data_IF_206408047698
#
_entry.id   IF_206408047698
#
_cell.length_a   1.000
_cell.length_b   1.000
_cell.length_c   1.000
_cell.angle_alpha   90.00
_cell.angle_beta   90.00
_cell.angle_gamma   90.00
#
_symmetry.space_group_name_H-M   'P 1'
#
loop_
_entity.id
_entity.type
_entity.pdbx_description
1 polymer ?
#
# COMPACT_ATOMS: atom_id res chain seq x y z
N UNK A 1 -3.50 -45.35 -3.35
CA UNK A 1 -4.04 -44.07 -3.45
C UNK A 1 -3.36 -43.25 -2.90
N UNK A 2 -2.66 -41.76 -3.28
CA UNK A 2 -1.91 -41.22 -2.65
C UNK A 2 -2.60 -39.91 -3.29
N UNK A 3 -3.39 -38.88 -2.74
CA UNK A 3 -3.67 -37.63 -3.20
C UNK A 3 -3.85 -36.58 -1.85
N UNK A 4 -2.55 -35.98 -1.36
CA UNK A 4 -2.30 -35.28 -0.02
C UNK A 4 -3.18 -33.79 -0.99
N UNK A 5 -4.35 -33.66 0.02
CA UNK A 5 -4.77 -32.36 -0.07
C UNK A 5 -3.86 -31.23 0.26
N UNK A 6 -3.38 -30.43 -0.47
CA UNK A 6 -2.52 -29.08 0.34
C UNK A 6 -3.62 -28.55 1.22
N UNK A 7 -3.28 -28.37 2.57
CA UNK A 7 -3.97 -27.60 3.33
C UNK A 7 -3.68 -26.24 2.93
N UNK A 8 -4.68 -25.48 1.93
CA UNK A 8 -4.35 -24.21 2.15
C UNK A 8 -4.96 -23.28 3.55
N UNK A 9 -3.76 -22.29 3.69
CA UNK A 9 -3.66 -21.57 4.87
C UNK A 9 -5.13 -21.13 5.57
N UNK A 10 -5.99 -21.34 6.43
CA UNK A 10 -6.86 -20.20 6.84
C UNK A 10 -7.28 -18.96 6.20
N UNK A 11 -7.73 -18.97 5.08
CA UNK A 11 -7.99 -17.54 4.51
C UNK A 11 -8.97 -16.39 5.86
N UNK A 12 -8.15 -15.54 6.18
CA UNK A 12 -9.11 -15.06 7.40
C UNK A 12 -10.36 -14.11 6.74
N UNK A 13 -11.44 -14.91 7.04
CA UNK A 13 -12.80 -14.36 6.12
C UNK A 13 -12.87 -12.41 6.43
N UNK A 14 -12.13 -12.61 7.50
CA UNK A 14 -12.96 -11.29 7.90
C UNK A 14 -11.50 -10.09 7.21
N UNK A 15 -11.38 -10.63 6.36
CA UNK A 15 -9.91 -9.53 5.76
C UNK A 15 -10.81 -8.27 4.26
N UNK A 16 -10.09 -7.95 4.00
CA UNK A 16 -10.13 -6.85 3.11
C UNK A 16 -8.92 -6.65 2.24
N UNK A 17 -9.25 -6.78 0.97
CA UNK A 17 -8.49 -6.58 -0.34
C UNK A 17 -7.43 -5.23 0.00
N UNK A 18 -6.23 -4.88 -0.01
CA UNK A 18 -5.94 -3.59 -0.16
C UNK A 18 -4.63 -3.95 -0.78
N UNK A 19 -3.91 -2.62 -1.80
CA UNK A 19 -3.29 -2.41 -2.40
C UNK A 19 -2.51 -1.39 -2.12
N UNK A 20 -1.11 -1.19 -1.70
CA UNK A 20 -0.23 -0.23 -1.03
C UNK A 20 0.70 0.02 -2.03
N UNK A 21 0.98 1.20 -2.06
CA UNK A 21 2.43 1.40 -2.31
C UNK A 21 3.35 2.10 -0.80
N UNK A 22 4.27 2.08 -1.03
CA UNK A 22 5.66 2.54 -0.28
C UNK A 22 5.94 3.23 -0.55
N UNK A 23 6.30 4.65 0.24
CA UNK A 23 7.28 5.62 0.46
C UNK A 23 8.21 5.67 1.51
N UNK A 24 9.43 5.43 1.09
CA UNK A 24 10.82 5.90 2.10
C UNK A 24 11.08 7.14 2.07
N UNK A 25 11.37 7.83 2.88
CA UNK A 25 12.28 8.83 2.87
C UNK A 25 13.68 8.31 3.34
N UNK A 26 14.92 7.85 2.25
CA UNK A 26 15.58 7.37 2.94
C UNK A 26 16.85 8.70 3.74
N UNK A 27 17.00 8.21 5.69
CA UNK A 27 17.64 8.84 6.16
C UNK A 27 18.52 10.15 5.23
N UNK A 28 18.18 10.99 5.35
CA UNK A 28 19.74 11.49 4.84
C UNK A 28 20.68 11.33 5.56
N UNK A 29 22.06 10.64 5.26
CA UNK A 29 22.88 10.45 5.73
C UNK A 29 23.39 11.95 6.47
N UNK A 30 23.57 12.42 7.22
CA UNK A 30 24.81 13.48 7.36
C UNK A 30 26.32 13.15 7.24
N UNK A 31 26.43 12.90 6.22
CA UNK A 31 27.73 12.82 5.89
C UNK A 31 28.58 14.11 6.13
N UNK A 32 29.46 13.84 7.77
CA UNK A 32 30.00 14.98 8.32
C UNK A 32 30.25 14.14 9.54
N UNK A 33 30.55 13.17 10.15
CA UNK A 33 31.28 12.70 11.50
C UNK A 33 31.97 11.32 11.27
N UNK A 34 33.45 11.23 11.30
CA UNK A 34 34.00 10.37 11.32
C UNK A 34 33.56 9.04 12.34
N UNK A 35 33.96 7.75 11.26
CA UNK A 35 32.91 6.44 11.96
C UNK A 35 33.33 5.94 13.41
N UNK A 36 32.25 5.99 14.12
CA UNK A 36 32.17 5.53 15.44
C UNK A 36 31.59 3.95 14.85
N UNK A 37 32.38 2.96 15.31
CA UNK A 37 32.59 1.37 15.17
C UNK A 37 30.71 1.50 14.98
N UNK A 38 30.97 0.27 13.92
CA UNK A 38 29.96 -0.85 13.23
C UNK A 38 28.74 -1.00 14.45
N UNK A 39 27.42 0.01 14.48
CA UNK A 39 26.48 0.31 14.81
C UNK A 39 25.40 -0.50 13.61
N UNK A 40 24.99 -1.87 14.19
CA UNK A 40 23.55 -2.66 12.85
C UNK A 40 22.59 -1.64 12.22
N UNK A 41 22.53 -1.85 11.08
CA UNK A 41 22.15 -0.97 10.34
C UNK A 41 20.39 -1.31 10.93
N UNK A 42 20.12 0.20 11.25
CA UNK A 42 19.09 0.33 12.11
C UNK A 42 17.82 0.34 10.82
N UNK A 43 16.95 -0.83 10.63
CA UNK A 43 15.96 -0.80 9.96
C UNK A 43 15.34 0.60 10.04
N UNK A 44 14.73 0.70 8.90
CA UNK A 44 13.89 2.42 8.52
C UNK A 44 12.91 2.10 9.84
N UNK A 45 12.78 3.21 10.49
CA UNK A 45 12.30 3.24 11.75
C UNK A 45 10.45 3.67 11.47
N UNK A 46 10.05 4.29 10.76
CA UNK A 46 9.21 4.16 10.19
C UNK A 46 8.98 4.15 8.24
N UNK A 47 7.70 3.75 7.49
CA UNK A 47 7.40 4.34 6.56
C UNK A 47 6.19 4.72 6.30
N UNK A 48 6.16 5.24 4.96
CA UNK A 48 5.27 6.82 4.47
C UNK A 48 4.28 5.63 3.07
N UNK A 49 2.95 5.19 3.00
CA UNK A 49 2.27 4.28 2.82
C UNK A 49 1.15 5.39 1.70
N UNK A 50 0.80 4.72 0.89
CA UNK A 50 -0.46 5.11 0.40
C UNK A 50 -0.92 3.96 0.09
N UNK A 51 -2.75 3.93 0.08
CA UNK A 51 -3.57 2.58 -0.01
C UNK A 51 -4.93 2.98 -1.23
N UNK A 52 -5.09 1.65 -1.83
CA UNK A 52 -6.65 1.25 -2.58
C UNK A 52 -7.08 0.31 -1.64
N UNK A 53 -8.48 0.65 -0.79
CA UNK A 53 -8.88 -0.27 -0.24
C UNK A 53 -9.94 -1.11 -1.02
N UNK A 54 -10.34 -2.10 -1.11
CA UNK A 54 -11.73 -2.54 -1.97
C UNK A 54 -12.35 -3.59 -0.87
N UNK A 55 -13.37 -3.13 -0.63
CA UNK A 55 -14.19 -4.36 0.22
C UNK A 55 -14.96 -5.78 -0.10
N UNK A 56 -15.17 -6.24 0.55
CA UNK A 56 -16.19 -7.69 -0.32
C UNK A 56 -16.74 -7.48 0.73
N UNK A 57 -18.43 -8.42 0.44
CA UNK A 57 -18.88 -9.04 1.53
C UNK A 57 -18.96 -9.70 2.57
N UNK A 58 -17.57 -10.74 2.52
CA UNK A 58 -17.42 -11.46 3.63
C UNK A 58 -16.09 -11.05 4.64
N UNK A 59 -15.51 -9.41 4.08
CA UNK A 59 -15.31 -8.83 4.91
C UNK A 59 -15.52 -8.66 6.61
N UNK A 60 -14.95 -8.25 7.72
CA UNK A 60 -15.36 -7.98 9.05
C UNK A 60 -16.42 -6.44 8.70
N UNK A 61 -16.12 -5.32 7.90
CA UNK A 61 -17.18 -4.70 8.00
C UNK A 61 -17.68 -4.07 6.58
N UNK A 62 -18.36 -4.78 5.88
CA UNK A 62 -18.78 -4.90 4.64
C UNK A 62 -19.68 -3.67 4.21
N UNK A 63 -19.11 -2.60 4.84
CA UNK A 63 -19.81 -0.99 4.59
C UNK A 63 -18.62 -0.04 3.68
N UNK A 64 -19.08 0.48 2.86
CA UNK A 64 -18.21 1.47 2.18
C UNK A 64 -18.62 2.92 3.07
N UNK A 65 -17.44 3.49 3.71
CA UNK A 65 -17.76 4.79 4.48
C UNK A 65 -17.85 5.74 3.70
N UNK A 66 -16.77 5.95 2.30
CA UNK A 66 -16.77 6.92 1.68
C UNK A 66 -17.98 7.18 0.61
N UNK A 67 -18.75 6.18 0.17
CA UNK A 67 -19.63 6.45 -0.76
C UNK A 67 -21.28 6.53 0.43
N UNK A 68 -21.94 5.60 1.73
CA UNK A 68 -22.24 5.01 2.79
C UNK A 68 -23.36 4.05 1.80
N UNK A 69 -22.40 3.33 1.48
CA UNK A 69 -23.03 1.86 0.91
C UNK A 69 -23.37 0.82 1.56
N UNK A 70 -23.91 -0.49 1.85
CA UNK A 70 -23.04 -1.57 1.97
C UNK A 70 -22.08 -2.09 0.76
N UNK A 71 -21.72 -2.87 1.12
CA UNK A 71 -20.52 -3.52 0.08
C UNK A 71 -21.40 -5.07 -0.18
N UNK A 72 -21.75 -5.54 -1.27
CA UNK A 72 -22.51 -6.87 -1.51
C UNK A 72 -21.88 -7.69 -2.65
N UNK A 73 -20.18 -7.17 -3.14
CA UNK A 73 -19.29 -7.65 -4.13
C UNK A 73 -19.06 -8.74 -3.46
N UNK A 74 -18.37 -9.96 -4.02
CA UNK A 74 -17.56 -11.40 -3.95
C UNK A 74 -16.57 -10.51 -3.77
N UNK A 75 -15.39 -11.51 -3.02
CA UNK A 75 -13.94 -11.00 -2.77
C UNK A 75 -13.09 -10.85 -4.19
N UNK A 76 -13.61 -12.44 -5.45
CA UNK A 76 -12.91 -12.49 -6.67
C UNK A 76 -13.56 -11.24 -7.24
N UNK A 77 -14.67 -9.96 -7.07
CA UNK A 77 -14.67 -8.70 -7.93
C UNK A 77 -13.99 -7.70 -6.99
N UNK A 78 -13.74 -7.59 -5.94
CA UNK A 78 -12.63 -7.01 -5.57
C UNK A 78 -11.14 -7.17 -5.69
N UNK A 79 -10.88 -7.90 -6.03
CA UNK A 79 -9.68 -8.62 -6.26
C UNK A 79 -9.56 -8.06 -7.61
N UNK A 80 -10.95 -8.43 -8.08
CA UNK A 80 -10.41 -8.13 -10.09
C UNK A 80 -10.44 -6.73 -10.36
N UNK A 81 -11.31 -5.35 -9.51
CA UNK A 81 -11.22 -4.12 -9.37
C UNK A 81 -9.67 -3.94 -8.95
N UNK A 82 -8.91 -4.62 -8.42
CA UNK A 82 -7.72 -3.88 -7.21
C UNK A 82 -6.70 -4.15 -8.57
N UNK A 83 -6.69 -5.56 -8.96
CA UNK A 83 -5.85 -5.83 -10.13
C UNK A 83 -6.08 -5.05 -11.60
N UNK A 84 -6.74 -4.76 -11.63
CA UNK A 84 -7.15 -3.75 -13.16
C UNK A 84 -6.48 -2.55 -12.43
N UNK A 85 -6.88 -1.61 -11.17
CA UNK A 85 -6.16 -0.47 -11.12
C UNK A 85 -4.69 -0.78 -10.72
N UNK A 86 -3.92 -2.20 -10.29
CA UNK A 86 -2.56 -2.08 -10.36
C UNK A 86 -2.02 -2.03 -11.72
N UNK A 87 -2.95 -2.67 -12.59
CA UNK A 87 -2.10 -2.99 -14.24
C UNK A 87 -2.24 -0.97 -14.69
N UNK A 88 -3.14 -0.24 -14.28
CA UNK A 88 -3.15 0.88 -14.64
C UNK A 88 -1.98 1.67 -14.06
N UNK A 89 -2.13 1.31 -12.68
CA UNK A 89 -0.77 2.05 -12.09
C UNK A 89 0.86 1.81 -12.34
N UNK A 90 0.84 0.65 -12.70
CA UNK A 90 2.28 0.24 -13.31
C UNK A 90 2.50 0.74 -14.90
N UNK A 91 1.52 0.57 -16.00
CA UNK A 91 1.69 1.37 -16.87
C UNK A 91 1.85 2.63 -17.10
N UNK A 92 1.30 3.31 -16.13
CA UNK A 92 2.18 4.94 -16.03
C UNK A 92 3.55 4.88 -15.48
N UNK A 93 3.47 4.05 -14.44
CA UNK A 93 4.87 4.24 -13.94
C UNK A 93 5.84 3.81 -14.95
N UNK A 94 5.54 2.43 -16.31
CA UNK A 94 6.23 2.44 -17.10
C UNK A 94 6.76 3.48 -17.38
N UNK A 95 5.52 4.46 -17.93
CA UNK A 95 5.39 5.63 -18.99
C UNK A 95 6.17 6.55 -18.55
N UNK A 96 6.03 7.14 -17.06
CA UNK A 96 6.67 8.26 -16.62
C UNK A 96 8.69 7.96 -16.26
N UNK A 97 8.80 9.24 -17.04
CA UNK A 97 10.47 9.50 -16.97
C UNK A 97 10.34 10.19 -16.06
N UNK A 98 11.45 9.51 -14.90
CA UNK A 98 12.00 10.27 -13.88
C UNK A 98 12.77 11.10 -14.06
N UNK A 99 13.09 12.66 -13.23
CA UNK A 99 14.28 13.46 -13.43
C UNK A 99 15.58 12.91 -13.63
N UNK A 100 16.17 13.21 -14.18
CA UNK A 100 17.59 12.89 -13.73
C UNK A 100 18.37 13.66 -12.91
N UNK A 101 17.79 14.60 -12.23
CA UNK A 101 18.26 15.27 -11.15
C UNK A 101 17.90 14.07 -9.73
N UNK A 102 18.44 13.32 -8.84
CA UNK A 102 17.94 12.67 -8.17
C UNK A 102 17.08 13.25 -6.63
N UNK A 103 17.80 14.70 -6.81
CA UNK A 103 16.32 15.21 -5.51
C UNK A 103 14.65 15.95 -5.93
N UNK A 104 14.97 16.09 -7.52
CA UNK A 104 13.69 15.81 -7.87
C UNK A 104 12.92 14.69 -7.93
N UNK A 105 13.88 14.07 -8.49
CA UNK A 105 13.26 12.03 -8.78
C UNK A 105 12.73 11.91 -7.28
N UNK A 106 13.31 12.08 -6.28
CA UNK A 106 12.82 11.88 -5.26
C UNK A 106 11.34 12.35 -4.50
N UNK A 107 11.39 13.88 -4.93
CA UNK A 107 10.65 14.41 -4.73
C UNK A 107 8.97 14.43 -5.35
N UNK A 108 9.34 13.67 -6.31
CA UNK A 108 8.63 13.56 -7.84
C UNK A 108 7.61 11.73 -7.10
N UNK A 109 8.74 11.19 -6.57
CA UNK A 109 8.44 9.94 -6.35
C UNK A 109 7.78 9.77 -4.97
N UNK A 110 7.50 10.92 -4.29
CA UNK A 110 6.61 11.00 -2.65
C UNK A 110 5.13 11.48 -3.55
N UNK A 111 4.94 12.53 -4.52
CA UNK A 111 3.46 12.83 -5.25
C UNK A 111 3.01 11.62 -5.48
N UNK A 112 1.67 11.57 -4.99
CA UNK A 112 0.53 11.01 -6.58
C UNK A 112 0.30 11.55 -7.49
N UNK A 113 0.55 10.34 -8.38
CA UNK A 113 0.19 10.24 -10.01
C UNK A 113 -1.48 11.10 -10.11
N UNK A 114 -1.54 11.66 -10.56
CA UNK A 114 -2.53 12.07 -11.48
C UNK A 114 -3.83 10.41 -11.61
N UNK A 115 -3.14 9.01 -12.27
CA UNK A 115 -3.53 8.23 -12.34
C UNK A 115 -4.34 7.59 -11.09
N UNK A 116 -3.31 7.85 -10.09
CA UNK A 116 -3.95 7.31 -8.50
C UNK A 116 -4.61 8.32 -8.19
N UNK A 117 -4.41 9.04 -7.87
CA UNK A 117 -5.60 10.07 -7.92
C UNK A 117 -7.01 9.74 -7.89
N UNK A 118 -7.53 9.96 -9.40
CA UNK A 118 -8.31 8.99 -9.93
C UNK A 118 -8.80 7.64 -9.26
N UNK A 119 -7.80 6.72 -9.30
CA UNK A 119 -8.14 5.51 -9.12
C UNK A 119 -8.74 5.13 -7.50
N UNK A 120 -7.82 6.65 -6.99
CA UNK A 120 -8.51 6.18 -5.07
C UNK A 120 -9.25 6.72 -5.21
N UNK A 121 -9.53 8.04 -5.80
CA UNK A 121 -10.95 8.34 -5.37
C UNK A 121 -12.13 7.64 -5.92
N UNK A 122 -12.27 6.72 -7.50
CA UNK A 122 -13.26 5.98 -7.51
C UNK A 122 -13.23 4.48 -6.84
N UNK A 123 -12.40 4.20 -6.39
CA UNK A 123 -12.10 3.10 -5.73
C UNK A 123 -12.28 2.39 -4.46
N UNK A 124 -11.27 3.88 -3.30
CA UNK A 124 -10.94 3.21 -2.73
C UNK A 124 -12.16 3.56 -1.72
N UNK A 125 -12.34 2.65 -0.54
CA UNK A 125 -13.33 3.11 0.56
C UNK A 125 -12.94 2.52 1.68
N UNK A 126 -11.60 3.46 2.44
CA UNK A 126 -11.18 4.00 3.37
C UNK A 126 -11.20 5.33 3.57
N UNK A 127 -11.87 5.94 4.90
CA UNK A 127 -11.76 7.21 4.78
C UNK A 127 -10.35 7.99 4.32
N UNK A 128 -9.67 7.53 4.10
CA UNK A 128 -8.44 8.54 3.85
C UNK A 128 -8.41 9.13 2.08
N UNK A 129 -9.14 8.30 1.61
CA UNK A 129 -9.44 8.69 0.09
C UNK A 129 -10.53 9.93 0.01
N UNK A 130 -11.05 10.62 1.59
CA UNK A 130 -11.55 11.73 0.83
C UNK A 130 -10.35 12.98 1.34
N UNK A 131 -9.06 12.48 1.45
CA UNK A 131 -8.13 13.54 1.89
C UNK A 131 -8.17 14.24 0.56
N UNK A 132 -7.77 15.72 0.72
CA UNK A 132 -7.56 16.46 -0.76
C UNK A 132 -6.08 16.34 -1.02
N UNK A 133 -6.29 15.95 -2.52
CA UNK A 133 -4.88 16.71 -3.27
C UNK A 133 -4.16 15.74 -3.09
N UNK A 134 -2.71 15.93 -2.37
CA UNK A 134 -1.28 15.09 -2.63
C UNK A 134 -1.73 13.82 -1.21
N UNK A 135 -2.61 14.31 -0.56
CA UNK A 135 -2.71 13.47 0.38
C UNK A 135 -3.97 12.32 0.31
N UNK A 136 -4.44 12.46 -0.87
CA UNK A 136 -5.34 11.16 -1.25
C UNK A 136 -5.06 9.50 -0.92
N UNK A 137 -5.89 9.14 0.20
CA UNK A 137 -5.56 7.70 0.63
C UNK A 137 -3.80 7.61 1.04
N UNK A 138 -3.39 8.65 1.83
CA UNK A 138 -2.17 8.71 2.24
C UNK A 138 -2.49 8.25 3.78
N UNK A 139 -1.60 7.08 4.33
CA UNK A 139 -1.57 6.95 5.36
C UNK A 139 -0.40 7.63 6.58
N UNK A 140 0.41 8.48 5.94
CA UNK A 140 1.28 9.14 6.90
C UNK A 140 1.99 8.11 7.11
N UNK A 141 3.08 8.60 8.02
CA UNK A 141 4.64 7.88 8.92
C UNK A 141 3.81 6.75 9.92
N UNK A 142 3.86 5.61 9.14
CA UNK A 142 3.62 4.65 10.22
C UNK A 142 4.99 4.11 10.83
N UNK A 143 4.88 3.78 11.70
CA UNK A 143 5.93 3.23 12.88
C UNK A 143 5.41 1.69 12.59
N UNK A 144 6.43 0.91 12.97
CA UNK A 144 6.24 -0.88 13.07
C UNK A 144 5.05 -1.06 13.61
N UNK A 145 4.51 -0.27 15.05
CA UNK A 145 3.22 -1.20 15.84
C UNK A 145 2.14 -0.39 15.16
N UNK A 146 2.08 0.61 14.41
CA UNK A 146 1.20 1.08 13.84
C UNK A 146 1.10 0.40 12.57
N UNK A 147 2.31 -0.51 11.47
CA UNK A 147 1.94 -1.21 10.86
C UNK A 147 1.18 -2.58 10.93
N UNK A 148 1.55 -3.03 12.30
CA UNK A 148 1.13 -4.51 12.84
C UNK A 148 -0.06 -4.27 13.07
N UNK A 149 -1.10 -3.13 13.24
CA UNK A 149 -2.72 -2.95 13.49
C UNK A 149 -3.20 -3.32 11.91
N UNK A 150 -2.67 -3.22 10.96
CA UNK A 150 -3.45 -3.54 9.55
C UNK A 150 -3.37 -5.29 9.26
N UNK A 151 -2.58 -5.91 10.30
CA UNK A 151 -2.50 -7.30 10.13
C UNK A 151 -0.99 -7.32 9.45
N UNK A 152 -0.26 -9.23 10.01
CA UNK A 152 0.87 -9.45 9.73
C UNK A 152 1.03 -9.47 7.82
N UNK A 153 0.29 -9.69 7.04
CA UNK A 153 0.44 -9.59 5.77
C UNK A 153 0.54 -8.87 5.07
N UNK A 154 -0.21 -6.96 5.45
CA UNK A 154 0.09 -6.20 5.56
C UNK A 154 1.09 -5.39 5.87
N UNK A 155 1.76 -5.68 7.10
CA UNK A 155 3.10 -5.16 7.19
C UNK A 155 4.32 -5.91 6.97
N UNK A 156 4.58 -7.05 6.78
CA UNK A 156 5.21 -7.76 5.90
C UNK A 156 5.31 -7.68 4.03
N UNK A 157 4.10 -7.36 3.63
CA UNK A 157 4.24 -6.46 2.08
C UNK A 157 4.81 -5.01 2.23
N UNK A 158 4.67 -4.22 3.32
CA UNK A 158 4.45 -2.84 3.12
C UNK A 158 6.42 -2.90 3.61
N UNK A 159 7.16 -3.38 4.43
CA UNK A 159 8.78 -3.52 4.61
C UNK A 159 9.24 -4.57 3.55
N UNK A 160 8.65 -5.54 2.30
CA UNK A 160 9.40 -5.67 1.42
C UNK A 160 9.39 -5.05 0.69
N UNK A 161 8.57 -3.75 0.46
CA UNK A 161 8.45 -2.99 -1.59
C UNK A 161 9.73 -2.05 -0.78
N UNK A 162 10.56 -1.59 -2.29
CA UNK A 162 11.15 -0.50 -2.39
C UNK A 162 10.45 0.89 -2.78
N UNK A 163 10.86 1.95 -2.40
CA UNK A 163 10.34 3.72 -2.68
C UNK A 163 9.73 3.48 -3.97
N UNK A 164 8.53 4.07 -4.00
CA UNK A 164 7.52 4.13 -5.20
C UNK A 164 7.15 2.75 -6.00
N UNK A 165 7.81 1.92 -4.97
CA UNK A 165 6.77 -0.04 -5.26
C UNK A 165 5.46 -0.27 -4.84
N UNK A 166 4.45 -0.30 -5.85
CA UNK A 166 3.61 -0.89 -5.21
C UNK A 166 3.56 -2.27 -5.22
N UNK A 167 2.33 -2.46 -4.37
CA UNK A 167 2.45 -3.90 -3.85
C UNK A 167 1.95 -4.87 -4.83
N UNK A 168 1.72 -6.22 -5.02
CA UNK A 168 0.55 -7.38 -5.35
C UNK A 168 -0.56 -7.08 -4.57
N UNK A 169 -1.82 -7.58 -4.19
CA UNK A 169 -2.88 -7.45 -3.30
C UNK A 169 -2.80 -8.18 -1.96
N UNK A 170 -3.15 -6.95 -0.78
CA UNK A 170 -2.41 -7.59 0.39
C UNK A 170 -4.08 -7.63 0.97
N UNK A 171 -4.10 -8.75 1.78
CA UNK A 171 -5.21 -8.58 2.90
C UNK A 171 -4.81 -7.90 3.97
N UNK A 172 -5.97 -7.09 4.43
CA UNK A 172 -5.96 -6.01 5.73
C UNK A 172 -6.93 -6.25 6.41
N UNK A 173 -6.69 -6.53 7.94
CA UNK A 173 -7.41 -6.71 8.98
C UNK A 173 -8.29 -4.99 9.40
#
# INVERSE_FOLDING_TARGET
EIAGTAAEAPENASAQCTAVVVYFVPKEDKAGQPPAAKKARKEAESVRLRHIVVKHRDCGQPYDPVRNRPVVRSREEAEAMLRGALRELNQEANATKLPLDASKAKLAALQPTPKYVSLCKELSECTTAQKGGGMMGDLGWLSQDQLQRFGPSFAETAKSLAVGQWSDLSSSE
#
